data_IF_109771321404
#
_entry.id   IF_109771321404
#
_cell.length_a   1.000
_cell.length_b   1.000
_cell.length_c   1.000
_cell.angle_alpha   90.00
_cell.angle_beta   90.00
_cell.angle_gamma   90.00
#
_symmetry.space_group_name_H-M   'P 1'
#
loop_
_entity.id
_entity.type
_entity.pdbx_description
1 polymer ?
#
# COMPACT_ATOMS: atom_id res chain seq x y z
N UNK A 1 34.35 13.87 -12.38
CA UNK A 1 33.48 12.97 -12.19
C UNK A 1 33.17 12.35 -10.97
N UNK A 2 32.18 12.41 -10.19
CA UNK A 2 32.71 11.69 -9.37
C UNK A 2 30.88 11.13 -8.42
N UNK A 3 29.90 11.87 -9.18
CA UNK A 3 28.48 12.12 -8.75
C UNK A 3 27.74 10.47 -8.77
N UNK A 4 28.66 9.56 -8.64
CA UNK A 4 27.99 8.61 -8.65
C UNK A 4 27.25 7.71 -7.64
N UNK A 5 28.60 7.68 -6.89
CA UNK A 5 28.19 7.12 -4.92
C UNK A 5 26.86 7.49 -3.93
N UNK A 6 26.35 8.89 -4.20
CA UNK A 6 25.58 9.37 -3.49
C UNK A 6 24.43 9.31 -3.51
N UNK A 7 23.93 9.32 -4.67
CA UNK A 7 22.46 9.10 -5.23
C UNK A 7 21.83 7.65 -5.12
N UNK A 8 22.83 6.88 -4.79
CA UNK A 8 22.45 5.58 -4.35
C UNK A 8 21.62 5.45 -3.27
N UNK A 9 22.22 6.51 -2.11
CA UNK A 9 21.69 6.21 -0.77
C UNK A 9 20.21 6.52 -0.66
N UNK A 10 19.60 7.62 -1.49
CA UNK A 10 18.32 8.33 -1.43
C UNK A 10 17.52 7.01 -1.67
N UNK A 11 18.01 6.74 -3.15
CA UNK A 11 16.59 6.11 -3.68
C UNK A 11 17.35 4.67 -3.15
N UNK A 12 17.95 4.07 -2.32
CA UNK A 12 17.97 2.57 -1.90
C UNK A 12 17.08 2.66 -0.19
N UNK A 13 17.28 3.83 0.07
CA UNK A 13 15.91 4.61 0.99
C UNK A 13 15.18 4.21 1.14
N UNK A 14 14.67 4.91 0.02
CA UNK A 14 12.91 4.62 -0.66
C UNK A 14 12.89 3.20 -0.99
N UNK A 15 13.84 2.56 -1.46
CA UNK A 15 13.22 1.17 -1.73
C UNK A 15 13.38 0.48 -0.52
N UNK A 16 14.18 0.64 0.13
CA UNK A 16 14.06 -0.25 1.69
C UNK A 16 12.95 0.17 2.21
N UNK A 17 12.28 1.56 2.12
CA UNK A 17 10.99 1.99 2.78
C UNK A 17 9.78 1.42 2.25
N UNK A 18 9.77 1.05 0.79
CA UNK A 18 8.45 0.37 0.33
C UNK A 18 8.79 -1.23 0.62
N UNK A 19 9.74 -1.70 0.09
CA UNK A 19 9.71 -3.21 0.87
C UNK A 19 9.38 -3.32 2.18
N UNK A 20 9.56 -2.84 2.73
CA UNK A 20 9.35 -3.20 4.48
C UNK A 20 7.78 -2.70 4.63
N UNK A 21 7.11 -1.24 3.73
CA UNK A 21 5.61 -0.90 3.83
C UNK A 21 5.54 -1.91 3.40
N UNK A 22 5.89 -2.82 1.82
CA UNK A 22 4.53 -3.85 1.52
C UNK A 22 4.56 -5.00 2.14
N UNK A 23 5.78 -5.31 2.93
CA UNK A 23 6.15 -6.90 3.75
C UNK A 23 5.22 -6.64 4.98
N UNK A 24 5.08 -5.02 5.57
CA UNK A 24 3.50 -4.88 6.61
C UNK A 24 2.46 -5.22 6.55
N UNK A 25 2.08 -4.47 5.00
CA UNK A 25 0.81 -5.14 4.45
C UNK A 25 0.42 -6.19 4.04
N UNK A 26 1.00 -7.07 3.85
CA UNK A 26 1.24 -8.26 2.96
C UNK A 26 1.15 -9.16 4.36
N UNK A 27 2.05 -9.15 5.57
CA UNK A 27 1.54 -9.65 6.72
C UNK A 27 0.23 -9.66 7.33
N UNK A 28 -0.51 -8.44 7.00
CA UNK A 28 -1.74 -7.86 7.61
C UNK A 28 -2.53 -9.12 6.57
N UNK A 29 -2.93 -8.91 5.81
CA UNK A 29 -3.58 -9.66 4.74
C UNK A 29 -3.46 -11.01 4.84
N UNK A 30 -2.46 -11.78 5.31
CA UNK A 30 -2.37 -13.32 5.71
C UNK A 30 -3.04 -13.10 6.95
N UNK A 31 -3.18 -12.54 7.44
CA UNK A 31 -4.05 -12.57 8.70
C UNK A 31 -5.79 -12.96 7.97
N UNK A 32 -6.06 -12.42 6.54
CA UNK A 32 -7.62 -12.93 6.29
C UNK A 32 -7.44 -14.06 5.61
N UNK A 33 -6.29 -14.08 4.92
CA UNK A 33 -6.37 -15.84 3.57
C UNK A 33 -5.73 -16.65 4.86
N UNK A 34 -5.79 -16.69 5.67
CA UNK A 34 -5.11 -18.03 6.82
C UNK A 34 -6.34 -18.33 7.72
N UNK A 35 -7.16 -17.07 8.25
CA UNK A 35 -8.59 -17.22 8.65
C UNK A 35 -9.56 -17.82 7.47
N UNK A 36 -9.67 -17.45 6.48
CA UNK A 36 -10.43 -17.78 5.44
C UNK A 36 -9.62 -19.50 5.01
N UNK A 37 -8.80 -19.80 5.13
CA UNK A 37 -8.21 -21.27 4.93
C UNK A 37 -8.79 -21.88 5.78
N UNK A 38 -8.38 -21.45 6.93
CA UNK A 38 -9.16 -22.17 8.77
C UNK A 38 -10.43 -22.26 8.85
N UNK A 39 -11.41 -21.19 8.45
CA UNK A 39 -12.87 -21.27 8.39
C UNK A 39 -13.30 -22.83 7.39
N UNK A 40 -12.96 -22.48 6.17
CA UNK A 40 -13.30 -23.63 5.17
C UNK A 40 -13.25 -25.28 5.52
N UNK A 41 -11.90 -25.34 6.06
CA UNK A 41 -11.27 -26.52 6.69
C UNK A 41 -11.90 -26.79 7.86
N UNK A 42 -12.28 -25.90 8.76
CA UNK A 42 -13.64 -26.29 9.62
C UNK A 42 -14.93 -26.78 9.43
N UNK A 43 -15.19 -25.80 8.59
CA UNK A 43 -16.78 -26.23 8.29
C UNK A 43 -16.98 -27.59 7.04
N UNK A 44 -15.47 -28.11 6.66
CA UNK A 44 -15.19 -28.87 5.64
C UNK A 44 -15.56 -30.58 6.46
N UNK A 45 -14.94 -30.16 7.79
CA UNK A 45 -15.27 -31.63 8.54
C UNK A 45 -16.25 -31.84 9.63
N UNK A 46 -16.96 -30.50 9.76
CA UNK A 46 -18.06 -30.43 10.50
C UNK A 46 -19.27 -31.33 9.86
N UNK A 47 -19.45 -32.42 10.86
CA UNK A 47 -20.48 -33.73 10.38
C UNK A 47 -22.11 -33.08 10.60
N UNK A 48 -23.32 -33.88 10.08
CA UNK A 48 -24.44 -33.29 10.41
C UNK A 48 -24.24 -33.68 12.40
N UNK A 49 -25.11 -33.45 12.69
CA UNK A 49 -25.66 -33.92 14.29
C UNK A 49 -25.66 -32.64 15.74
N UNK A 50 -25.94 -33.39 16.71
CA UNK A 50 -25.95 -32.54 17.42
C UNK A 50 -24.86 -30.94 17.57
N UNK A 51 -23.77 -31.28 17.68
CA UNK A 51 -22.73 -30.65 18.09
C UNK A 51 -22.51 -29.53 16.53
N UNK A 52 -23.62 -29.90 15.82
CA UNK A 52 -22.86 -29.37 13.93
C UNK A 52 -22.75 -27.80 14.45
N UNK A 53 -24.06 -27.36 14.94
CA UNK A 53 -24.64 -25.74 15.19
C UNK A 53 -23.12 -25.08 15.98
N UNK A 54 -22.95 -25.97 17.41
CA UNK A 54 -22.18 -25.13 18.36
C UNK A 54 -20.40 -24.93 17.28
N UNK A 55 -20.31 -26.12 16.62
CA UNK A 55 -19.05 -25.89 15.52
C UNK A 55 -18.60 -25.08 14.98
N UNK A 56 -19.86 -25.25 14.04
CA UNK A 56 -20.16 -23.70 12.88
C UNK A 56 -19.56 -22.20 13.69
N UNK A 57 -20.46 -22.40 14.65
CA UNK A 57 -20.62 -20.92 15.64
C UNK A 57 -18.88 -20.57 15.84
N UNK A 58 -18.64 -21.99 16.82
CA UNK A 58 -17.02 -21.25 17.21
C UNK A 58 -16.51 -21.25 15.94
N UNK A 59 -16.00 -21.60 14.70
CA UNK A 59 -15.81 -21.44 13.76
C UNK A 59 -16.03 -20.18 13.20
N UNK A 60 -16.65 -19.95 12.60
CA UNK A 60 -17.37 -18.43 13.01
C UNK A 60 -16.88 -17.47 13.66
N UNK A 61 -16.93 -17.56 15.20
CA UNK A 61 -16.28 -16.76 16.09
C UNK A 61 -14.54 -16.68 16.24
N UNK A 62 -13.86 -17.50 15.29
CA UNK A 62 -12.48 -17.68 15.05
C UNK A 62 -12.20 -16.54 14.34
N UNK A 63 -13.17 -16.61 12.88
CA UNK A 63 -13.42 -15.90 12.08
C UNK A 63 -13.28 -14.58 12.48
N UNK A 64 -14.09 -13.91 13.20
CA UNK A 64 -14.61 -12.69 13.54
C UNK A 64 -13.25 -12.15 14.48
N UNK A 65 -12.50 -12.78 14.90
CA UNK A 65 -11.49 -12.65 15.78
C UNK A 65 -10.48 -12.29 14.78
N UNK A 66 -10.02 -12.68 14.08
CA UNK A 66 -8.91 -12.67 13.29
C UNK A 66 -9.45 -11.47 12.35
N UNK A 67 -10.96 -11.17 11.52
CA UNK A 67 -11.03 -9.81 10.76
C UNK A 67 -10.40 -8.34 12.23
N UNK A 68 -10.96 -8.59 13.22
CA UNK A 68 -10.47 -7.89 14.48
C UNK A 68 -8.94 -7.80 14.72
N UNK A 69 -8.27 -8.81 14.02
CA UNK A 69 -6.90 -8.98 14.52
C UNK A 69 -6.29 -8.16 12.90
N UNK A 70 -7.01 -8.34 12.00
CA UNK A 70 -7.05 -7.38 10.53
C UNK A 70 -7.03 -6.17 10.39
N UNK A 71 -8.04 -5.95 10.89
CA UNK A 71 -8.47 -4.34 11.46
C UNK A 71 -7.47 -3.29 12.13
N UNK A 72 -7.10 -4.09 12.92
CA UNK A 72 -6.16 -3.15 13.79
C UNK A 72 -4.74 -2.90 13.05
N UNK A 73 -4.44 -4.22 12.47
CA UNK A 73 -3.02 -4.67 12.00
C UNK A 73 -3.24 -3.47 10.69
N UNK A 74 -4.21 -3.58 10.21
CA UNK A 74 -4.15 -2.82 8.63
C UNK A 74 -4.47 -1.22 9.12
N UNK A 75 -5.44 -0.88 9.96
CA UNK A 75 -5.39 0.48 10.92
C UNK A 75 -4.18 1.43 11.44
N UNK A 76 -2.89 0.53 12.05
CA UNK A 76 -1.84 0.73 12.53
C UNK A 76 -0.77 0.89 11.46
N UNK A 77 -0.81 0.17 10.27
CA UNK A 77 0.01 0.48 9.02
C UNK A 77 -0.56 1.72 8.78
N UNK A 78 -1.75 2.07 8.19
CA UNK A 78 -2.06 3.25 7.66
C UNK A 78 -1.53 4.47 8.45
N UNK A 79 -2.20 4.54 9.48
CA UNK A 79 -1.70 5.81 10.58
C UNK A 79 0.50 5.83 10.30
N UNK A 80 0.68 4.67 10.79
CA UNK A 80 2.27 4.61 10.64
C UNK A 80 2.83 5.35 9.24
N UNK A 81 2.00 5.04 8.38
CA UNK A 81 2.54 5.31 6.73
C UNK A 81 2.26 6.60 6.54
N UNK A 82 1.29 7.26 6.92
CA UNK A 82 1.07 8.66 6.71
C UNK A 82 1.96 9.40 7.68
N UNK A 83 1.74 9.35 9.02
CA UNK A 83 2.36 10.13 10.20
C UNK A 83 3.71 9.77 10.25
N UNK A 84 4.62 8.72 9.54
CA UNK A 84 6.09 8.78 9.91
C UNK A 84 6.73 8.47 8.63
N UNK A 85 5.85 7.71 8.06
CA UNK A 85 6.91 6.81 6.81
C UNK A 85 7.02 7.52 5.66
N UNK A 86 5.25 8.57 5.31
CA UNK A 86 4.90 9.31 4.16
C UNK A 86 6.25 10.90 4.10
N UNK A 87 6.24 11.10 5.62
CA UNK A 87 6.80 12.55 6.28
C UNK A 87 8.62 11.71 5.89
N UNK A 88 8.89 10.83 6.11
CA UNK A 88 10.51 9.90 5.63
C UNK A 88 10.48 10.84 4.59
N UNK A 89 9.73 9.55 3.70
CA UNK A 89 9.88 9.59 2.32
C UNK A 89 9.84 11.08 1.52
N UNK A 90 9.06 12.15 2.19
CA UNK A 90 9.23 13.61 1.58
C UNK A 90 10.34 13.92 2.16
N UNK A 91 10.85 14.00 3.12
CA UNK A 91 12.30 14.36 3.23
C UNK A 91 13.39 13.85 2.66
N UNK A 92 13.13 12.76 2.39
CA UNK A 92 14.50 12.24 1.15
C UNK A 92 14.66 12.45 0.27
N UNK A 93 13.36 13.11 -0.13
CA UNK A 93 13.28 13.81 -1.40
C UNK A 93 13.53 15.04 -1.31
N UNK A 94 13.43 15.39 -0.20
CA UNK A 94 14.50 17.42 -0.01
C UNK A 94 15.67 17.41 0.09
N UNK A 95 15.93 16.27 0.75
CA UNK A 95 17.44 16.47 1.04
C UNK A 95 18.29 15.92 0.11
N UNK A 96 17.67 15.04 -1.14
CA UNK A 96 18.52 14.68 -2.68
C UNK A 96 18.77 15.95 -3.31
N UNK A 97 17.74 16.80 -3.19
CA UNK A 97 18.25 18.02 -3.73
C UNK A 97 19.34 18.71 -3.71
N UNK A 98 19.30 19.13 -2.29
CA UNK A 98 20.69 19.81 -1.74
C UNK A 98 21.65 18.67 -1.87
N UNK A 99 21.45 17.63 -1.79
CA UNK A 99 22.98 16.70 -1.96
C UNK A 99 23.00 16.97 -3.45
N UNK A 100 22.32 17.33 -4.50
CA UNK A 100 22.47 17.39 -5.96
C UNK A 100 23.12 18.72 -5.98
N UNK A 101 22.90 20.15 -5.50
CA UNK A 101 23.47 21.24 -5.25
C UNK A 101 24.49 21.34 -4.40
N UNK A 102 25.47 19.83 -4.10
CA UNK A 102 26.31 20.56 -3.13
C UNK A 102 26.05 21.21 -1.64
N UNK A 103 24.60 21.30 -1.24
CA UNK A 103 24.47 21.64 -0.42
C UNK A 103 23.97 20.93 1.11
N UNK A 104 24.63 21.79 2.58
CA UNK A 104 24.64 20.94 3.36
C UNK A 104 23.47 20.31 3.83
N UNK A 105 22.98 19.18 4.41
CA UNK A 105 21.86 18.79 4.92
C UNK A 105 21.22 19.53 5.93
N UNK A 106 21.78 20.30 6.77
CA UNK A 106 21.39 21.34 8.12
C UNK A 106 20.86 22.46 7.34
N UNK A 107 20.91 23.00 6.27
CA UNK A 107 20.22 23.69 5.62
C UNK A 107 18.52 23.65 5.72
N UNK A 108 18.14 22.52 5.60
CA UNK A 108 16.80 21.95 5.21
C UNK A 108 16.49 22.10 6.84
N UNK A 109 15.32 22.63 6.48
CA UNK A 109 14.27 22.65 7.56
C UNK A 109 13.16 22.62 7.34
N UNK A 110 11.80 22.12 8.06
CA UNK A 110 10.23 21.90 8.11
C UNK A 110 9.91 23.58 7.92
N UNK A 111 9.02 23.94 6.48
CA UNK A 111 8.35 24.97 7.02
C UNK A 111 6.90 24.89 6.62
N UNK A 112 6.23 25.81 7.09
CA UNK A 112 4.85 25.56 7.05
C UNK A 112 4.43 25.34 5.47
N UNK A 113 4.98 25.40 4.44
CA UNK A 113 5.06 25.21 3.19
C UNK A 113 5.02 23.78 2.91
N UNK A 114 6.07 23.21 3.02
CA UNK A 114 6.16 22.01 3.22
C UNK A 114 5.13 21.06 4.10
N UNK A 115 4.85 21.89 5.52
CA UNK A 115 3.48 21.17 5.95
C UNK A 115 2.46 20.99 5.30
N UNK A 116 1.68 21.93 4.76
CA UNK A 116 0.47 21.95 4.16
C UNK A 116 0.86 20.89 2.70
N UNK A 117 2.18 20.97 2.30
CA UNK A 117 2.09 20.07 1.15
C UNK A 117 1.63 18.39 1.60
N UNK A 118 2.60 18.30 2.96
CA UNK A 118 2.72 17.13 3.33
C UNK A 118 1.11 16.76 3.59
N UNK A 119 0.32 17.26 4.44
CA UNK A 119 -0.92 17.33 4.67
C UNK A 119 -1.59 16.90 3.72
N UNK A 120 -1.52 17.64 2.54
CA UNK A 120 -2.72 17.35 1.33
C UNK A 120 -2.28 15.66 1.30
N UNK A 121 -1.08 15.26 0.86
CA UNK A 121 -0.69 14.05 0.64
C UNK A 121 -1.04 12.83 1.25
N UNK A 122 -0.36 13.44 2.73
CA UNK A 122 -1.22 12.15 3.76
C UNK A 122 -2.66 12.05 3.83
N UNK A 123 -3.64 12.96 4.05
CA UNK A 123 -4.77 13.05 4.04
C UNK A 123 -5.16 12.10 2.89
N UNK A 124 -4.65 12.17 1.18
CA UNK A 124 -5.18 11.63 0.08
C UNK A 124 -4.75 9.90 0.51
N UNK A 125 -3.43 9.78 0.58
CA UNK A 125 -2.91 8.29 0.65
C UNK A 125 -3.52 7.91 2.15
N UNK A 126 -3.91 8.56 2.99
CA UNK A 126 -4.49 7.91 4.07
C UNK A 126 -6.06 7.65 3.52
N UNK A 127 -6.90 8.15 2.79
CA UNK A 127 -7.81 8.05 2.42
C UNK A 127 -7.89 6.82 1.47
N UNK A 128 -7.15 6.45 0.59
CA UNK A 128 -7.14 5.65 -0.58
C UNK A 128 -7.09 3.84 0.25
N UNK A 129 -6.18 4.52 1.37
CA UNK A 129 -5.72 3.01 2.21
C UNK A 129 -6.92 2.82 2.93
N UNK A 130 -7.59 3.65 3.55
CA UNK A 130 -8.84 3.38 4.42
C UNK A 130 -10.18 2.75 3.47
N UNK A 131 -10.09 3.32 2.43
CA UNK A 131 -11.15 3.13 1.67
C UNK A 131 -10.91 1.01 0.90
N UNK A 132 -9.64 0.65 0.98
CA UNK A 132 -9.40 -0.38 0.36
C UNK A 132 -9.34 -1.13 1.60
N UNK A 133 -9.21 -1.11 2.96
CA UNK A 133 -9.27 -1.63 3.84
C UNK A 133 -11.29 -2.00 4.11
N UNK A 134 -11.71 -1.00 4.45
CA UNK A 134 -13.24 -1.00 4.50
C UNK A 134 -13.84 -2.08 3.28
N UNK A 135 -12.91 -1.67 2.51
CA UNK A 135 -13.69 -2.81 1.22
C UNK A 135 -13.26 -4.47 1.67
N UNK A 136 -12.06 -4.47 1.79
CA UNK A 136 -11.38 -5.59 2.50
C UNK A 136 -12.30 -6.14 3.63
N UNK A 137 -12.85 -5.55 4.43
CA UNK A 137 -13.71 -6.15 5.68
C UNK A 137 -14.54 -6.48 5.10
N UNK A 138 -15.67 -5.95 4.20
CA UNK A 138 -16.79 -6.06 3.22
C UNK A 138 -16.66 -7.08 2.71
N UNK A 139 -15.84 -7.57 1.79
CA UNK A 139 -15.39 -8.65 1.17
C UNK A 139 -15.04 -10.15 2.08
N UNK A 140 -14.77 -9.96 3.48
CA UNK A 140 -14.51 -10.87 4.48
C UNK A 140 -15.69 -10.80 5.16
N UNK A 141 -16.56 -10.11 5.65
CA UNK A 141 -17.78 -10.51 5.50
C UNK A 141 -18.91 -11.08 4.83
N UNK A 142 -18.77 -10.60 3.45
CA UNK A 142 -19.30 -11.60 2.49
C UNK A 142 -19.32 -13.07 2.49
N UNK A 143 -17.78 -13.35 2.51
CA UNK A 143 -17.30 -14.34 2.57
C UNK A 143 -18.09 -15.02 3.40
N UNK A 144 -17.78 -14.69 4.83
CA UNK A 144 -18.25 -15.10 5.81
C UNK A 144 -20.08 -15.50 5.89
N UNK A 145 -20.56 -14.71 5.16
CA UNK A 145 -22.20 -15.08 5.09
C UNK A 145 -22.47 -16.61 4.38
N UNK A 146 -21.41 -16.35 3.42
CA UNK A 146 -22.01 -17.40 2.55
C UNK A 146 -21.23 -18.43 2.68
N UNK A 147 -20.14 -19.16 3.31
CA UNK A 147 -19.80 -19.85 3.99
C UNK A 147 -20.59 -20.97 4.87
N UNK A 148 -21.20 -19.69 5.63
CA UNK A 148 -22.76 -19.60 6.62
C UNK A 148 -23.47 -20.59 5.76
N UNK A 149 -24.51 -20.05 4.75
CA UNK A 149 -25.05 -20.20 4.25
C UNK A 149 -24.89 -21.87 3.86
N UNK A 150 -23.83 -22.13 3.05
CA UNK A 150 -23.32 -23.13 2.47
C UNK A 150 -23.31 -24.50 4.11
N UNK A 151 -22.82 -24.29 4.91
CA UNK A 151 -22.58 -25.12 6.01
C UNK A 151 -23.86 -25.28 6.34
N UNK A 152 -24.88 -24.30 6.67
CA UNK A 152 -26.20 -24.43 7.54
C UNK A 152 -27.49 -25.58 6.44
N UNK A 153 -26.95 -25.34 4.71
CA UNK A 153 -28.04 -26.25 3.93
C UNK A 153 -27.30 -27.67 4.23
N UNK A 154 -25.73 -27.96 4.63
CA UNK A 154 -25.64 -29.05 4.86
C UNK A 154 -26.04 -29.47 5.93
N UNK A 155 -26.52 -28.96 7.23
CA UNK A 155 -27.10 -29.47 7.99
C UNK A 155 -28.09 -29.57 8.47
N UNK A 156 -28.93 -29.13 7.34
CA UNK A 156 -30.54 -29.32 7.53
C UNK A 156 -30.92 -30.26 6.16
N UNK A 157 -30.08 -30.78 5.15
CA UNK A 157 -30.68 -31.35 4.33
C UNK A 157 -29.53 -33.08 4.02
N UNK A 158 -30.30 -33.81 3.85
CA UNK A 158 -29.95 -34.88 3.82
C UNK A 158 -29.43 -35.57 2.32
N UNK A 159 -29.80 -34.61 1.31
CA UNK A 159 -29.47 -34.69 0.11
C UNK A 159 -27.59 -33.49 -0.49
N UNK A 160 -27.67 -32.47 0.43
CA UNK A 160 -27.06 -31.26 0.09
C UNK A 160 -25.26 -31.97 -0.63
N UNK A 161 -25.08 -31.52 -1.37
CA UNK A 161 -24.09 -31.63 -2.04
C UNK A 161 -21.91 -31.39 -1.10
N UNK A 162 -21.77 -32.54 -1.40
CA UNK A 162 -20.08 -32.23 -0.54
C UNK A 162 -19.90 -30.36 -0.14
N UNK A 163 -19.50 -30.21 1.07
CA UNK A 163 -18.72 -28.82 1.18
C UNK A 163 -17.77 -28.79 0.06
N UNK A 164 -18.15 -27.65 -1.00
CA UNK A 164 -17.09 -27.16 -2.25
C UNK A 164 -16.34 -26.03 -1.17
N UNK A 165 -15.30 -26.21 -0.51
CA UNK A 165 -14.21 -24.63 -0.22
C UNK A 165 -13.63 -24.05 -1.06
N UNK A 166 -13.45 -25.06 -2.37
CA UNK A 166 -12.75 -24.79 -3.77
C UNK A 166 -13.76 -23.39 -3.99
N UNK A 167 -15.28 -23.73 -4.55
CA UNK A 167 -16.06 -22.82 -5.35
C UNK A 167 -16.26 -21.35 -4.17
N UNK A 168 -16.35 -22.15 -3.09
CA UNK A 168 -16.20 -20.54 -1.85
C UNK A 168 -14.98 -19.23 -2.07
N UNK A 169 -14.06 -20.09 -2.05
CA UNK A 169 -12.42 -19.71 -2.69
C UNK A 169 -12.69 -18.67 -3.41
N UNK A 170 -12.97 -19.59 -5.04
CA UNK A 170 -13.19 -18.75 -6.16
C UNK A 170 -14.09 -17.34 -6.38
N UNK A 171 -15.45 -17.88 -5.37
CA UNK A 171 -16.05 -16.73 -5.33
C UNK A 171 -15.95 -15.80 -4.68
N UNK A 172 -15.33 -16.15 -3.73
CA UNK A 172 -14.82 -14.63 -2.85
C UNK A 172 -12.89 -14.36 -2.27
N UNK A 173 -12.20 -14.58 -3.16
CA UNK A 173 -11.18 -14.59 -2.36
C UNK A 173 -10.66 -13.53 -1.66
N UNK A 174 -9.76 -13.42 -1.03
CA UNK A 174 -9.66 -12.65 0.16
C UNK A 174 -7.75 -12.09 0.27
N UNK A 175 -7.17 -12.89 -0.78
CA UNK A 175 -5.83 -12.68 -1.40
C UNK A 175 -5.81 -11.46 -2.31
N UNK A 176 -6.77 -11.14 -2.65
CA UNK A 176 -6.54 -9.94 -3.80
C UNK A 176 -7.18 -8.50 -3.23
N UNK A 177 -6.75 -7.48 -3.97
CA UNK A 177 -7.28 -6.81 -3.32
C UNK A 177 -8.25 -6.28 -5.15
N UNK A 178 -9.41 -5.76 -4.98
CA UNK A 178 -10.47 -5.12 -6.20
C UNK A 178 -10.38 -3.48 -6.36
N UNK A 179 -9.88 -3.47 -7.15
CA UNK A 179 -9.77 -1.45 -7.54
C UNK A 179 -11.33 -1.17 -8.00
N UNK A 180 -11.49 0.15 -8.57
CA UNK A 180 -12.51 0.25 -8.71
C UNK A 180 -13.51 -0.17 -9.77
N UNK A 181 -13.22 -0.69 -10.78
CA UNK A 181 -13.41 -1.36 -11.79
C UNK A 181 -13.73 -3.01 -11.48
N UNK A 182 -13.29 -3.43 -10.30
CA UNK A 182 -13.78 -4.56 -10.02
C UNK A 182 -12.65 -5.72 -10.26
N UNK A 183 -11.54 -5.18 -10.98
CA UNK A 183 -10.43 -5.86 -11.37
C UNK A 183 -9.92 -6.25 -10.07
N UNK A 184 -9.55 -7.66 -9.72
CA UNK A 184 -8.75 -8.08 -8.67
C UNK A 184 -7.31 -8.30 -8.81
N UNK A 185 -6.51 -7.98 -7.93
CA UNK A 185 -4.92 -7.90 -8.10
C UNK A 185 -4.66 -8.46 -7.01
N UNK A 186 -3.59 -9.58 -6.91
CA UNK A 186 -2.98 -9.90 -5.58
C UNK A 186 -2.26 -8.82 -4.83
N UNK A 187 -2.72 -9.04 -3.31
CA UNK A 187 -2.19 -8.11 -2.53
C UNK A 187 -1.39 -7.69 -2.49
N UNK A 188 -0.19 -8.44 -2.64
CA UNK A 188 1.51 -8.02 -2.13
C UNK A 188 1.93 -6.90 -4.21
N UNK A 189 1.14 -7.55 -5.28
CA UNK A 189 1.97 -6.47 -6.23
C UNK A 189 1.02 -5.12 -5.90
N UNK A 190 -0.27 -5.36 -5.55
CA UNK A 190 -0.76 -4.33 -5.40
C UNK A 190 -0.44 -3.06 -4.24
N UNK A 191 0.28 -3.74 -3.67
CA UNK A 191 0.90 -3.01 -1.94
C UNK A 191 2.06 -2.79 -2.65
N UNK A 192 2.95 -3.25 -3.52
CA UNK A 192 4.18 -3.00 -3.84
C UNK A 192 3.98 -1.17 -4.80
N UNK A 193 2.85 -2.03 -5.66
CA UNK A 193 2.75 -0.74 -6.72
C UNK A 193 2.28 0.94 -5.93
N UNK A 194 1.19 0.46 -5.28
CA UNK A 194 0.58 1.74 -4.54
C UNK A 194 1.49 2.34 -3.65
N UNK A 195 2.25 1.61 -2.86
CA UNK A 195 3.06 2.19 -2.21
C UNK A 195 4.37 2.71 -2.55
N UNK A 196 4.90 2.14 -3.39
CA UNK A 196 6.06 2.83 -4.43
C UNK A 196 5.53 4.47 -5.10
N UNK A 197 3.97 4.25 -5.56
CA UNK A 197 3.45 5.30 -6.20
C UNK A 197 3.53 6.76 -5.22
N UNK A 198 2.81 6.43 -3.75
CA UNK A 198 3.03 6.75 -2.86
C UNK A 198 4.12 7.63 -2.17
N UNK A 199 5.06 6.60 -1.87
CA UNK A 199 6.76 7.31 -1.29
C UNK A 199 7.27 7.99 -3.00
N UNK A 200 7.24 8.01 -4.03
CA UNK A 200 7.86 8.25 -4.89
C UNK A 200 7.27 9.93 -5.07
N UNK A 201 5.83 10.10 -5.46
CA UNK A 201 4.98 10.73 -5.37
C UNK A 201 5.07 12.12 -4.25
N UNK A 202 5.64 11.85 -2.79
CA UNK A 202 5.66 12.25 -1.83
C UNK A 202 7.44 12.76 -2.12
N UNK A 203 8.26 12.16 -2.33
CA UNK A 203 9.67 12.41 -2.28
C UNK A 203 9.23 13.70 -3.48
N UNK A 204 9.13 13.37 -4.25
CA UNK A 204 9.31 14.21 -5.63
C UNK A 204 8.48 15.57 -5.17
N UNK A 205 7.27 15.37 -4.50
CA UNK A 205 6.87 16.89 -3.86
C UNK A 205 7.95 17.38 -2.77
N UNK A 206 8.46 16.87 -2.06
CA UNK A 206 9.80 17.18 -1.53
C UNK A 206 10.55 17.84 -2.13
N UNK A 207 11.29 17.55 -2.85
CA UNK A 207 12.09 17.61 -3.84
C UNK A 207 11.60 19.10 -4.69
N UNK A 208 10.89 19.19 -5.41
CA UNK A 208 9.98 19.78 -6.30
C UNK A 208 9.97 21.58 -5.22
N UNK A 209 9.52 21.06 -3.64
CA UNK A 209 9.20 22.15 -2.79
C UNK A 209 10.31 22.81 -2.44
N UNK A 210 11.67 22.24 -2.16
CA UNK A 210 12.65 22.76 -1.67
C UNK A 210 13.58 23.53 -2.84
N UNK A 211 13.54 22.56 -3.44
CA UNK A 211 14.20 23.29 -4.96
C UNK A 211 13.50 24.79 -5.74
N UNK A 212 12.12 24.86 -5.33
CA UNK A 212 11.29 26.18 -5.77
C UNK A 212 11.55 26.93 -4.84
N UNK A 213 11.14 26.56 -3.22
CA UNK A 213 11.41 27.70 -2.34
C UNK A 213 12.66 28.05 -1.40
N UNK A 214 13.13 27.08 -1.14
CA UNK A 214 14.51 27.11 -0.58
C UNK A 214 15.80 27.10 -1.03
N UNK A 215 15.72 26.47 -2.46
CA UNK A 215 16.59 27.01 -3.55
C UNK A 215 16.07 28.00 -4.85
N UNK A 216 14.97 28.21 -4.48
CA UNK A 216 14.87 29.63 -5.92
C UNK A 216 15.13 29.72 -7.10
N UNK A 217 14.99 28.01 -7.55
CA UNK A 217 15.02 27.37 -8.59
C UNK A 217 14.09 27.91 -9.85
N UNK A 218 14.26 28.19 -10.69
CA UNK A 218 13.16 28.32 -11.56
C UNK A 218 12.90 27.51 -12.84
N UNK A 219 13.66 26.31 -12.58
CA UNK A 219 13.58 25.52 -13.70
C UNK A 219 14.04 24.42 -12.87
N UNK A 220 13.34 23.28 -13.29
CA UNK A 220 13.56 21.73 -12.52
C UNK A 220 13.13 20.89 -13.98
N UNK A 221 14.32 19.93 -13.86
CA UNK A 221 14.38 19.00 -15.06
C UNK A 221 13.79 17.61 -14.54
N UNK A 222 12.65 17.05 -15.30
CA UNK A 222 12.67 15.85 -15.13
C UNK A 222 12.83 15.05 -16.05
N UNK A 223 13.76 13.77 -15.26
CA UNK A 223 14.26 12.92 -15.97
C UNK A 223 13.52 11.33 -16.17
N UNK A 224 13.04 10.83 -17.17
CA UNK A 224 12.85 9.30 -17.08
C UNK A 224 14.08 8.62 -17.47
N UNK A 225 14.20 7.36 -16.54
CA UNK A 225 15.78 6.53 -16.85
C UNK A 225 15.64 5.84 -18.02
N UNK A 226 17.40 5.50 -18.54
CA UNK A 226 16.69 4.80 -19.77
C UNK A 226 15.90 3.34 -19.40
N UNK A 227 15.63 2.77 -18.50
CA UNK A 227 14.32 1.86 -18.33
C UNK A 227 13.34 2.29 -18.63
N UNK A 228 12.85 3.39 -18.78
CA UNK A 228 11.64 3.95 -18.93
C UNK A 228 10.65 3.41 -20.20
N UNK A 229 11.04 3.16 -21.06
CA UNK A 229 11.25 2.31 -22.35
C UNK A 229 10.67 3.18 -23.52
N UNK A 230 10.88 4.37 -23.36
CA UNK A 230 10.81 5.50 -24.52
C UNK A 230 12.27 6.22 -25.11
N UNK A 231 12.52 5.85 -26.51
CA UNK A 231 13.69 5.78 -27.24
C UNK A 231 13.76 7.21 -27.63
N UNK A 232 13.20 7.70 -26.83
CA UNK A 232 13.51 9.48 -27.20
C UNK A 232 12.05 10.28 -26.56
N UNK A 233 12.36 11.72 -26.31
CA UNK A 233 11.46 12.71 -26.14
C UNK A 233 12.01 13.88 -27.02
N UNK A 234 10.92 14.84 -27.80
CA UNK A 234 10.86 15.60 -28.08
C UNK A 234 10.59 17.06 -27.60
N UNK A 235 11.45 16.76 -26.58
CA UNK A 235 12.06 18.42 -25.43
C UNK A 235 12.82 19.07 -25.52
N UNK A 236 12.09 20.24 -25.77
CA UNK A 236 13.49 21.08 -26.29
C UNK A 236 14.63 21.60 -25.49
N UNK A 237 14.28 21.47 -24.05
CA UNK A 237 15.33 21.39 -23.06
C UNK A 237 15.83 19.31 -22.25
N UNK A 238 16.70 19.62 -23.75
CA UNK A 238 16.93 18.22 -23.55
C UNK A 238 17.79 17.90 -21.84
N UNK A 239 17.35 16.82 -21.30
CA UNK A 239 17.69 16.42 -19.76
C UNK A 239 19.16 15.92 -19.50
N UNK A 240 19.91 17.13 -19.45
CA UNK A 240 21.38 17.04 -18.67
C UNK A 240 21.95 17.17 -17.08
N UNK A 241 20.94 16.85 -16.31
CA UNK A 241 20.75 16.57 -14.95
C UNK A 241 20.72 18.28 -14.42
N UNK A 242 20.48 18.99 -14.84
CA UNK A 242 20.71 20.73 -14.87
C UNK A 242 20.01 21.10 -13.99
N UNK A 243 20.52 21.67 -12.05
CA UNK A 243 19.04 22.54 -11.35
C UNK A 243 19.81 24.19 -11.82
N UNK A 244 18.91 25.08 -12.35
CA UNK A 244 19.52 26.46 -12.55
C UNK A 244 19.00 27.06 -11.93
N UNK A 245 19.48 28.22 -11.20
CA UNK A 245 19.16 28.85 -10.57
C UNK A 245 19.84 30.33 -11.29
N UNK A 246 19.01 31.60 -11.45
CA UNK A 246 19.05 32.53 -12.48
C UNK A 246 19.82 33.60 -10.91
N UNK A 247 20.66 34.25 -11.13
CA UNK A 247 21.49 35.13 -10.37
C UNK A 247 20.10 36.72 -10.22
N UNK A 248 20.83 37.55 -9.50
CA UNK A 248 19.82 38.37 -9.64
C UNK A 248 20.50 39.42 -10.30
N UNK A 249 19.61 39.91 -11.39
CA UNK A 249 19.76 41.03 -12.57
C UNK A 249 19.25 42.00 -12.13
#
# INVERSE_FOLDING_TARGET
MTTSLRRSSARARLVALVADATARVTAAWRILTTAQSRLLAALAVIRPGRSALALTRAAALAFHQALASFDRAVAGFTERWAATDLPAAYREGALAVLHHVDRPQRSWTWTARHQAALTTLTARFHGDLTARHVEALRRARAFLRAALAVARARADGFSVPRFDGNNLLREHPLDTVADADGVRRPVESWARDALSWQALSTAHTGALHTAAGDLHCTWIEVYDGPDCGWTGHDDPDRAHGTLAQRGPG
#
